data_IF_104536467687
#
_entry.id   IF_104536467687
#
_cell.length_a   1.000
_cell.length_b   1.000
_cell.length_c   1.000
_cell.angle_alpha   90.00
_cell.angle_beta   90.00
_cell.angle_gamma   90.00
#
_symmetry.space_group_name_H-M   'P 1'
#
loop_
_entity.id
_entity.type
_entity.pdbx_description
1 polymer ?
#
# COMPACT_ATOMS: atom_id res chain seq x y z
N UNK A 1 -24.10 -1.12 -13.08
CA UNK A 1 -22.92 -0.88 -12.23
C UNK A 1 -22.17 0.16 -11.81
N UNK A 2 -22.14 1.14 -10.12
CA UNK A 2 -21.39 1.86 -10.10
C UNK A 2 -19.80 1.54 -9.97
N UNK A 3 -19.78 0.81 -9.96
CA UNK A 3 -18.22 0.18 -9.28
C UNK A 3 -17.39 0.33 -10.47
N UNK A 4 -17.45 0.31 -11.85
CA UNK A 4 -16.94 0.91 -12.83
C UNK A 4 -16.92 1.78 -13.89
N UNK A 5 -15.89 2.82 -13.85
CA UNK A 5 -15.64 4.02 -15.10
C UNK A 5 -15.26 3.78 -16.01
N UNK A 6 -15.44 4.01 -17.00
CA UNK A 6 -15.02 4.23 -18.25
C UNK A 6 -14.33 5.37 -18.82
N UNK A 7 -13.07 5.55 -18.99
CA UNK A 7 -12.71 6.93 -19.10
C UNK A 7 -12.43 7.38 -20.46
N UNK A 8 -12.31 8.36 -20.91
CA UNK A 8 -12.31 9.20 -22.81
C UNK A 8 -11.25 8.08 -23.62
N UNK A 9 -10.61 7.74 -22.74
CA UNK A 9 -9.24 6.62 -23.47
C UNK A 9 -10.25 5.02 -23.68
N UNK A 10 -11.75 4.57 -23.08
CA UNK A 10 -11.90 3.41 -23.24
C UNK A 10 -11.90 2.63 -22.66
N UNK A 11 -10.80 2.75 -21.86
CA UNK A 11 -10.30 2.23 -20.16
C UNK A 11 -11.34 2.04 -19.53
N UNK A 12 -11.96 0.79 -18.82
CA UNK A 12 -12.56 0.56 -17.54
C UNK A 12 -11.71 0.41 -16.21
N UNK A 13 -11.99 0.49 -15.28
CA UNK A 13 -11.50 1.11 -14.00
C UNK A 13 -12.42 0.61 -12.79
N UNK A 14 -12.36 0.27 -11.74
CA UNK A 14 -13.63 -0.01 -10.77
C UNK A 14 -12.97 1.37 -10.01
N UNK A 15 -13.82 1.66 -9.35
CA UNK A 15 -14.38 3.06 -8.42
C UNK A 15 -14.92 3.26 -8.00
N UNK A 16 -15.12 1.75 -6.79
CA UNK A 16 -15.48 1.38 -5.73
C UNK A 16 -14.48 1.80 -4.96
N UNK A 17 -15.19 1.80 -3.08
CA UNK A 17 -14.34 2.10 -2.30
C UNK A 17 -13.15 1.37 -1.89
N UNK A 18 -13.01 0.15 -1.98
CA UNK A 18 -12.25 -0.80 -2.24
C UNK A 18 -10.11 -0.30 -3.29
N UNK A 19 -11.19 0.14 -4.71
CA UNK A 19 -10.31 0.63 -5.21
C UNK A 19 -9.49 1.57 -4.71
N UNK A 20 -10.40 2.61 -4.19
CA UNK A 20 -9.59 4.30 -3.78
C UNK A 20 -8.94 3.56 -2.68
N UNK A 21 -9.19 2.94 -1.62
CA UNK A 21 -8.32 2.84 -0.51
C UNK A 21 -7.59 2.13 -0.89
N UNK A 22 -7.00 0.78 -2.05
CA UNK A 22 -5.66 0.47 -2.30
C UNK A 22 -4.82 1.63 -3.22
N UNK A 23 -5.76 2.30 -4.18
CA UNK A 23 -4.55 3.23 -4.55
C UNK A 23 -4.15 4.04 -3.50
N UNK A 24 -4.74 4.22 -2.73
CA UNK A 24 -3.87 5.23 -1.35
C UNK A 24 -3.23 4.21 -0.61
N UNK A 25 -3.08 3.30 -0.33
CA UNK A 25 -2.60 2.36 0.57
C UNK A 25 -1.02 2.28 -0.53
N UNK A 26 -1.06 2.31 -1.57
CA UNK A 26 0.09 2.42 -2.56
C UNK A 26 1.15 3.33 -2.51
N UNK A 27 0.60 4.37 -2.44
CA UNK A 27 0.90 5.65 -2.01
C UNK A 27 1.45 5.95 -0.60
N UNK A 28 0.98 5.84 0.56
CA UNK A 28 1.37 5.86 1.86
C UNK A 28 2.49 4.60 1.81
N UNK A 29 2.30 3.51 1.71
CA UNK A 29 3.70 2.92 1.59
C UNK A 29 4.36 3.21 1.22
N UNK A 30 4.22 3.63 -0.11
CA UNK A 30 5.81 4.15 -0.76
C UNK A 30 6.27 5.54 0.22
N UNK A 31 5.41 6.37 0.64
CA UNK A 31 5.86 7.57 1.39
C UNK A 31 6.60 7.04 2.93
N UNK A 32 6.01 5.97 3.59
CA UNK A 32 6.73 5.32 4.85
C UNK A 32 7.71 4.79 4.24
N UNK A 33 7.90 4.43 3.37
CA UNK A 33 9.31 2.99 3.19
C UNK A 33 10.83 4.31 2.67
N UNK A 34 9.96 5.30 1.88
CA UNK A 34 11.02 6.58 1.18
C UNK A 34 11.95 7.02 2.56
N UNK A 35 11.52 7.33 3.48
CA UNK A 35 12.24 7.74 4.64
C UNK A 35 13.08 7.15 5.57
N UNK A 36 12.63 5.66 5.53
CA UNK A 36 13.70 4.54 6.64
C UNK A 36 15.04 4.84 5.77
N UNK A 37 16.35 4.13 6.65
CA UNK A 37 17.27 3.83 6.34
C UNK A 37 16.93 2.26 5.77
N UNK A 38 17.91 2.18 4.90
CA UNK A 38 18.11 0.65 4.21
C UNK A 38 18.04 -0.36 5.36
N UNK A 39 18.58 -0.23 6.46
CA UNK A 39 18.46 -1.28 7.36
C UNK A 39 16.96 -1.84 8.10
N UNK A 40 16.47 -0.58 8.36
CA UNK A 40 15.07 -0.23 9.04
C UNK A 40 13.97 -0.85 8.04
N UNK A 41 13.77 -0.41 6.50
CA UNK A 41 13.42 -1.06 5.66
C UNK A 41 13.55 -2.13 5.09
N UNK A 42 14.41 -3.07 5.48
CA UNK A 42 15.11 -4.43 4.87
C UNK A 42 13.92 -5.16 5.84
N UNK A 43 14.27 -4.97 7.14
CA UNK A 43 13.64 -5.52 8.76
C UNK A 43 12.23 -5.71 8.30
N UNK A 44 11.61 -4.46 7.94
CA UNK A 44 9.91 -3.92 7.68
C UNK A 44 9.63 -5.13 6.31
N UNK A 45 10.39 -4.70 5.42
CA UNK A 45 10.16 -5.84 3.88
C UNK A 45 10.33 -7.23 4.26
N UNK A 46 10.95 -7.51 5.45
CA UNK A 46 10.97 -8.99 5.57
C UNK A 46 9.82 -9.32 6.26
N UNK A 47 9.44 -8.72 7.22
CA UNK A 47 7.91 -8.93 8.12
C UNK A 47 6.73 -8.34 7.04
N UNK A 48 6.43 -7.50 6.25
CA UNK A 48 5.34 -7.54 5.35
C UNK A 48 6.08 -7.84 3.87
N UNK A 49 6.38 -8.75 3.30
CA UNK A 49 6.93 -9.23 2.12
C UNK A 49 6.35 -8.33 0.57
N UNK A 50 4.63 -8.27 0.72
CA UNK A 50 3.87 -8.01 -0.24
C UNK A 50 4.22 -6.09 -0.73
N UNK A 51 4.67 -5.70 0.62
CA UNK A 51 5.60 -3.96 0.22
C UNK A 51 6.37 -4.23 -0.65
N UNK A 52 6.83 -4.93 -0.84
CA UNK A 52 8.65 -4.96 -2.53
C UNK A 52 7.46 -4.73 -3.68
N UNK A 53 6.38 -5.61 -3.74
CA UNK A 53 5.36 -5.49 -4.78
C UNK A 53 4.23 -4.14 -4.67
N UNK A 54 4.81 -3.02 -4.59
CA UNK A 54 4.14 -2.19 -4.85
C UNK A 54 2.44 -2.16 -5.89
N UNK A 55 2.54 -2.96 -6.22
CA UNK A 55 1.05 -2.60 -7.97
C UNK A 55 0.70 -3.32 -7.07
N UNK A 56 0.96 -4.51 -6.37
CA UNK A 56 0.05 -5.58 -6.00
C UNK A 56 -0.38 -5.50 -4.45
N UNK A 57 0.05 -3.78 -3.65
CA UNK A 57 -0.44 -3.60 -2.45
C UNK A 57 -1.92 -3.03 -2.39
N UNK A 58 -2.83 -3.30 -1.14
CA UNK A 58 -4.01 -3.28 -0.84
C UNK A 58 -3.84 -2.77 0.16
N UNK A 59 -5.08 -1.92 0.74
CA UNK A 59 -5.36 -1.35 2.19
C UNK A 59 -4.67 -2.73 3.46
N UNK A 60 -5.04 -3.94 2.91
CA UNK A 60 -4.80 -5.16 4.12
C UNK A 60 -2.80 -5.31 4.56
N UNK A 61 -2.07 -4.26 3.43
CA UNK A 61 -0.52 -4.60 3.43
C UNK A 61 0.11 -3.20 4.27
N UNK A 62 -1.28 -2.27 3.95
CA UNK A 62 -0.55 -0.67 4.85
C UNK A 62 -0.93 -0.94 6.23
N UNK A 63 -1.93 -2.01 6.98
CA UNK A 63 -2.56 -2.09 8.26
C UNK A 63 -1.27 -2.69 8.86
N UNK A 64 -1.02 -4.06 7.93
CA UNK A 64 0.14 -4.73 8.52
C UNK A 64 1.38 -4.10 8.89
N UNK A 65 1.92 -2.97 7.51
CA UNK A 65 3.18 -2.23 7.71
C UNK A 65 2.69 -1.23 9.52
N UNK A 66 2.02 -0.81 9.03
CA UNK A 66 1.62 0.09 9.74
C UNK A 66 2.25 -0.45 11.62
N UNK A 67 1.12 -1.44 11.78
CA UNK A 67 1.09 -2.21 12.48
C UNK A 67 2.96 -2.52 13.17
N UNK A 68 3.67 -3.37 12.19
CA UNK A 68 5.06 -3.64 12.57
C UNK A 68 5.49 -2.25 12.40
N UNK A 69 5.81 -1.01 12.07
CA UNK A 69 6.33 0.48 12.12
C UNK A 69 5.67 0.12 13.57
N UNK A 70 4.81 0.60 14.62
CA UNK A 70 4.42 0.70 15.73
C UNK A 70 5.22 0.04 16.84
N UNK A 71 5.01 -1.39 16.61
CA UNK A 71 5.69 -2.15 16.99
C UNK A 71 7.17 -2.16 17.29
N UNK A 72 7.99 -1.98 16.48
CA UNK A 72 9.03 -1.46 16.34
C UNK A 72 9.76 -0.26 17.17
N UNK A 73 8.95 1.14 17.06
CA UNK A 73 9.15 2.37 17.96
C UNK A 73 8.57 2.16 19.36
N UNK A 74 8.28 0.50 19.62
CA UNK A 74 7.35 0.28 21.00
C UNK A 74 8.72 -0.63 21.88
N UNK A 75 9.75 -1.26 20.71
CA UNK A 75 10.81 -2.20 21.47
C UNK A 75 12.01 -0.89 21.71
#
# INVERSE_FOLDING_TARGET
DHRLCTFQTGKRYNCDLSASYNIGARYFIRENLKTLPETERSLLEAKVPAVKRRTSCVYADLRELISEMELRKAA
#
